data_IF_688352953413
#
_entry.id   IF_688352953413
#
_cell.length_a   1.000
_cell.length_b   1.000
_cell.length_c   1.000
_cell.angle_alpha   90.00
_cell.angle_beta   90.00
_cell.angle_gamma   90.00
#
_symmetry.space_group_name_H-M   'P 1'
#
loop_
_entity.id
_entity.type
_entity.pdbx_description
1 polymer ?
#
# COMPACT_ATOMS: atom_id res chain seq x y z
N UNK A 1 32.89 43.08 -34.23
CA UNK A 1 32.35 41.78 -33.04
C UNK A 1 30.98 41.26 -33.27
N UNK A 2 30.82 39.91 -33.96
CA UNK A 2 29.76 39.33 -34.25
C UNK A 2 29.04 38.32 -32.11
N UNK A 3 28.10 38.61 -31.91
CA UNK A 3 27.75 37.45 -31.40
C UNK A 3 26.97 36.14 -31.29
N UNK A 4 27.45 35.56 -30.97
CA UNK A 4 27.07 33.68 -31.16
C UNK A 4 25.70 34.04 -30.76
N UNK A 5 25.22 33.20 -32.32
CA UNK A 5 23.38 32.63 -32.21
C UNK A 5 23.12 31.62 -31.25
N UNK A 6 21.78 31.99 -30.35
CA UNK A 6 21.62 31.01 -29.76
C UNK A 6 21.00 29.89 -30.45
N UNK A 7 21.97 28.44 -29.92
CA UNK A 7 20.82 27.12 -31.15
C UNK A 7 19.91 27.02 -29.82
N UNK A 8 18.19 26.85 -29.87
CA UNK A 8 17.21 26.49 -29.33
C UNK A 8 17.62 24.92 -30.20
N UNK A 9 17.43 23.96 -28.86
CA UNK A 9 17.43 22.52 -29.66
C UNK A 9 16.03 22.15 -29.46
N UNK A 10 15.21 22.23 -30.69
CA UNK A 10 13.67 21.77 -30.20
C UNK A 10 13.85 20.13 -30.28
N UNK A 11 13.41 20.16 -29.10
CA UNK A 11 13.59 18.08 -28.30
C UNK A 11 11.85 18.08 -29.79
N UNK A 12 12.17 17.29 -30.37
CA UNK A 12 10.87 16.53 -31.59
C UNK A 12 10.51 15.59 -30.30
N UNK A 13 9.25 15.82 -30.08
CA UNK A 13 7.89 15.16 -29.31
C UNK A 13 7.93 13.85 -30.30
N UNK A 14 8.03 12.67 -30.15
CA UNK A 14 8.19 11.65 -29.89
C UNK A 14 6.60 11.40 -30.00
N UNK A 15 5.33 11.32 -30.56
CA UNK A 15 3.94 11.30 -30.74
C UNK A 15 4.33 9.74 -30.63
N UNK A 16 4.22 8.69 -29.97
CA UNK A 16 4.12 7.54 -29.66
C UNK A 16 2.68 7.55 -28.93
N UNK A 17 1.73 6.60 -29.30
CA UNK A 17 0.41 6.64 -29.12
C UNK A 17 0.60 6.22 -27.53
N UNK A 18 -0.11 7.45 -26.50
CA UNK A 18 -0.47 6.66 -25.25
C UNK A 18 0.72 6.39 -24.52
N UNK A 19 1.26 7.23 -23.94
CA UNK A 19 1.81 7.13 -22.95
C UNK A 19 0.71 7.40 -21.34
N UNK A 20 0.08 6.08 -21.32
CA UNK A 20 -0.86 6.52 -19.65
C UNK A 20 -0.16 6.95 -18.62
N UNK A 21 0.63 6.89 -18.30
CA UNK A 21 1.59 7.13 -16.61
C UNK A 21 2.08 8.32 -17.06
N UNK A 22 1.81 8.95 -16.31
CA UNK A 22 2.84 10.37 -15.97
C UNK A 22 3.87 10.11 -14.71
N UNK A 23 5.15 9.78 -14.64
CA UNK A 23 5.79 10.47 -13.47
C UNK A 23 6.23 11.84 -13.08
N UNK A 24 5.73 11.91 -11.41
CA UNK A 24 5.77 13.27 -10.95
C UNK A 24 6.78 13.53 -10.41
N UNK A 25 7.54 14.11 -10.15
CA UNK A 25 8.80 15.01 -9.60
C UNK A 25 9.42 13.87 -9.18
N UNK A 26 10.33 13.35 -10.60
CA UNK A 26 10.98 12.22 -10.31
C UNK A 26 12.56 12.60 -9.72
N UNK A 27 12.92 11.87 -8.80
CA UNK A 27 14.46 11.98 -8.29
C UNK A 27 15.32 11.27 -8.39
N UNK A 28 16.63 11.01 -8.74
CA UNK A 28 17.38 9.95 -8.21
C UNK A 28 18.03 9.22 -6.90
N UNK A 29 17.84 7.93 -7.26
CA UNK A 29 18.22 7.44 -6.14
C UNK A 29 19.63 6.99 -5.71
N UNK A 30 20.16 7.82 -4.71
CA UNK A 30 21.25 7.88 -4.72
C UNK A 30 22.52 6.49 -4.90
N UNK A 31 23.46 6.67 -5.09
CA UNK A 31 24.17 5.84 -5.56
C UNK A 31 23.89 4.36 -6.50
N UNK A 32 22.84 4.56 -7.44
CA UNK A 32 22.27 3.61 -8.47
C UNK A 32 22.15 4.82 -9.75
N UNK A 33 21.75 4.12 -10.65
CA UNK A 33 21.47 4.65 -12.05
C UNK A 33 20.16 4.94 -12.00
N UNK A 34 18.96 4.29 -10.86
CA UNK A 34 17.56 4.51 -11.40
C UNK A 34 17.21 5.94 -10.10
N UNK A 35 15.94 6.11 -10.79
CA UNK A 35 15.43 7.06 -10.29
C UNK A 35 14.13 7.06 -9.45
N UNK A 36 13.68 7.24 -8.67
CA UNK A 36 12.32 7.33 -7.57
C UNK A 36 11.45 8.29 -8.56
N UNK A 37 9.96 7.87 -8.82
CA UNK A 37 8.76 8.75 -9.18
C UNK A 37 8.13 8.94 -7.87
N UNK A 38 8.52 10.39 -7.10
CA UNK A 38 7.42 10.69 -5.98
C UNK A 38 6.05 10.28 -6.15
N UNK A 39 5.53 11.01 -7.37
CA UNK A 39 4.38 10.20 -7.47
C UNK A 39 3.82 10.07 -8.99
N UNK A 40 2.89 9.05 -9.24
CA UNK A 40 2.10 8.85 -11.04
C UNK A 40 0.79 9.74 -11.26
N UNK A 41 0.95 10.10 -12.21
CA UNK A 41 -0.65 10.38 -12.80
C UNK A 41 -0.55 9.40 -13.69
N UNK A 42 -2.10 9.27 -13.68
CA UNK A 42 -2.81 7.89 -14.20
C UNK A 42 -4.04 8.03 -14.63
N UNK A 43 -4.85 8.29 -15.90
CA UNK A 43 -6.04 8.50 -15.96
C UNK A 43 -6.37 9.55 -15.19
N UNK A 44 -7.70 8.93 -15.01
CA UNK A 44 -8.18 10.33 -13.40
C UNK A 44 -7.34 10.11 -12.07
N UNK A 45 -6.59 9.47 -11.41
CA UNK A 45 -6.28 9.12 -10.49
C UNK A 45 -4.41 9.93 -10.44
N UNK A 46 -4.22 10.23 -9.15
CA UNK A 46 -2.50 10.86 -9.11
C UNK A 46 -2.83 9.60 -8.00
N UNK A 47 -1.16 8.99 -7.46
CA UNK A 47 -0.50 8.19 -6.64
C UNK A 47 0.49 8.93 -5.89
N UNK A 48 0.75 9.22 -4.69
CA UNK A 48 2.15 9.85 -3.83
C UNK A 48 2.79 8.15 -3.41
N UNK A 49 3.44 7.75 -3.88
CA UNK A 49 4.40 6.51 -3.61
C UNK A 49 5.57 6.85 -2.39
N UNK A 50 5.55 6.07 -1.14
CA UNK A 50 6.33 5.86 0.02
C UNK A 50 6.79 7.29 0.22
N UNK A 51 6.08 8.02 1.28
CA UNK A 51 6.17 9.57 1.25
C UNK A 51 6.97 9.50 2.67
N UNK A 52 8.03 10.27 2.81
CA UNK A 52 8.09 10.37 3.98
C UNK A 52 8.54 12.08 4.81
N UNK A 53 9.35 11.92 5.31
CA UNK A 53 9.65 13.50 5.72
C UNK A 53 11.63 13.52 5.38
N UNK A 54 11.57 13.43 3.98
CA UNK A 54 12.96 13.22 3.50
C UNK A 54 13.16 14.85 2.50
N UNK A 55 14.39 15.32 2.30
CA UNK A 55 14.85 15.94 1.21
C UNK A 55 14.78 15.41 -0.16
N UNK A 56 14.62 13.82 -0.16
CA UNK A 56 15.16 13.17 -1.18
C UNK A 56 16.78 13.32 -1.46
N UNK A 57 17.57 13.77 -1.11
CA UNK A 57 18.78 14.08 -1.33
C UNK A 57 19.73 13.56 -0.21
N UNK A 58 19.50 14.01 0.70
CA UNK A 58 20.09 13.49 2.31
C UNK A 58 20.14 12.26 2.78
N UNK A 59 18.87 12.03 2.78
CA UNK A 59 17.76 11.25 4.00
C UNK A 59 16.34 11.93 4.30
N UNK A 60 16.59 12.13 5.44
CA UNK A 60 15.84 13.47 6.07
C UNK A 60 15.86 14.49 6.12
N UNK A 61 14.78 15.11 6.19
CA UNK A 61 14.88 16.47 5.25
C UNK A 61 15.70 17.10 7.23
N UNK A 62 16.95 18.46 7.16
CA UNK A 62 17.79 18.96 7.97
C UNK A 62 16.10 19.22 9.24
N UNK A 63 14.92 20.09 8.87
CA UNK A 63 14.43 20.45 10.01
C UNK A 63 13.72 19.55 10.97
N UNK A 64 13.41 18.18 10.05
CA UNK A 64 13.15 17.07 10.80
C UNK A 64 14.15 16.68 11.80
N UNK A 65 15.74 16.69 11.61
CA UNK A 65 16.35 15.78 12.26
C UNK A 65 17.23 16.81 13.32
N UNK A 66 16.93 18.14 13.06
CA UNK A 66 17.20 19.47 14.30
C UNK A 66 18.51 18.80 14.83
N UNK A 67 19.31 18.61 14.46
CA UNK A 67 20.66 17.71 15.21
C UNK A 67 21.13 18.69 15.81
N UNK A 68 20.98 20.31 15.87
CA UNK A 68 21.44 21.34 17.11
C UNK A 68 20.69 21.71 17.95
N UNK A 69 19.71 21.06 17.90
CA UNK A 69 18.47 21.59 18.76
C UNK A 69 17.38 20.38 19.06
N UNK A 70 18.34 19.21 19.51
CA UNK A 70 17.36 18.15 19.88
C UNK A 70 16.19 17.97 20.93
N UNK A 71 16.30 18.74 21.50
CA UNK A 71 15.39 19.04 23.00
C UNK A 71 14.34 20.20 22.67
N UNK A 72 14.47 20.48 21.97
CA UNK A 72 13.60 22.03 21.85
C UNK A 72 12.49 21.79 20.52
N UNK A 73 11.66 22.54 20.58
CA UNK A 73 10.44 22.70 19.83
C UNK A 73 9.62 21.52 19.47
N UNK A 74 9.03 21.19 18.57
CA UNK A 74 8.28 20.00 18.59
C UNK A 74 8.79 18.65 18.59
N UNK A 75 8.15 17.46 18.51
CA UNK A 75 8.89 15.77 18.46
C UNK A 75 9.42 15.83 17.01
N UNK A 76 9.91 15.45 17.19
CA UNK A 76 11.03 14.56 15.56
C UNK A 76 9.76 13.79 15.03
N UNK A 77 8.61 13.15 15.73
CA UNK A 77 7.81 12.30 14.85
C UNK A 77 6.56 13.73 14.35
N UNK A 78 6.02 14.75 14.86
CA UNK A 78 5.34 16.35 14.78
C UNK A 78 6.09 16.49 13.40
N UNK A 79 7.68 17.00 13.71
CA UNK A 79 8.28 17.31 12.40
C UNK A 79 8.86 16.66 11.29
N UNK A 80 8.86 15.24 11.35
CA UNK A 80 8.61 14.23 10.09
C UNK A 80 7.45 14.50 9.65
N UNK A 81 6.18 14.34 10.42
CA UNK A 81 4.89 14.21 9.33
C UNK A 81 4.51 15.27 9.13
N UNK A 82 5.07 16.75 9.31
CA UNK A 82 4.44 18.42 8.54
C UNK A 82 5.96 18.43 7.11
N UNK A 83 6.88 17.44 7.21
CA UNK A 83 7.75 17.62 6.36
C UNK A 83 6.53 16.45 5.31
N UNK A 84 6.78 15.25 5.65
CA UNK A 84 6.25 14.39 5.12
C UNK A 84 4.97 14.78 4.20
N UNK A 85 4.01 15.66 4.72
CA UNK A 85 2.94 16.03 3.98
C UNK A 85 3.11 16.98 3.40
N UNK A 86 3.85 17.84 3.48
CA UNK A 86 4.76 18.52 2.60
C UNK A 86 4.99 18.51 1.30
N UNK A 87 6.06 17.37 1.71
CA UNK A 87 6.02 16.42 0.07
C UNK A 87 4.39 15.54 -0.45
N UNK A 88 3.81 15.29 0.36
CA UNK A 88 2.65 14.87 -0.33
C UNK A 88 2.19 15.71 -1.34
N UNK A 89 1.38 17.37 -0.75
CA UNK A 89 1.08 18.52 -1.54
C UNK A 89 1.93 18.86 -2.22
N UNK A 90 3.25 18.84 -2.92
CA UNK A 90 3.92 18.46 -3.62
C UNK A 90 3.93 18.41 -5.07
N UNK A 91 3.52 16.38 -4.85
CA UNK A 91 3.13 15.60 -5.80
C UNK A 91 1.32 16.04 -6.01
N UNK A 92 0.22 16.35 -5.47
CA UNK A 92 -0.57 16.96 -5.90
C UNK A 92 -0.84 18.13 -6.70
N UNK A 93 -0.14 18.76 -6.09
CA UNK A 93 0.15 19.88 -6.97
C UNK A 93 0.48 19.75 -8.38
N UNK A 94 1.36 18.70 -8.83
CA UNK A 94 2.07 18.85 -9.99
C UNK A 94 0.20 18.79 -10.56
N UNK A 95 -0.65 17.83 -10.70
CA UNK A 95 -2.26 17.61 -11.15
C UNK A 95 -2.58 18.17 -10.50
N UNK A 96 -2.88 20.02 -9.61
CA UNK A 96 -3.82 20.56 -9.43
C UNK A 96 -4.56 20.34 -8.53
N UNK A 97 -4.27 19.01 -7.39
CA UNK A 97 -5.01 18.31 -6.56
C UNK A 97 -4.23 18.84 -5.64
N UNK A 98 -5.25 18.82 -4.36
CA UNK A 98 -5.03 19.32 -3.27
C UNK A 98 -5.60 17.74 -1.95
N UNK A 99 -5.40 18.37 -0.92
CA UNK A 99 -6.02 17.18 0.45
C UNK A 99 -7.11 16.81 0.52
N UNK A 100 -8.61 17.77 -0.40
CA UNK A 100 -10.00 17.62 -0.22
C UNK A 100 -9.91 15.72 -1.53
N UNK A 101 -9.01 15.98 -2.52
CA UNK A 101 -8.94 15.04 -3.67
C UNK A 101 -8.11 13.95 -3.22
N UNK A 102 -7.72 13.40 -1.75
CA UNK A 102 -7.14 12.36 -1.37
C UNK A 102 -8.89 11.37 -0.94
N UNK A 103 -8.33 10.01 -1.45
CA UNK A 103 -9.35 9.34 -1.13
C UNK A 103 -8.84 8.09 -0.56
N UNK A 104 -7.45 8.01 -0.05
CA UNK A 104 -7.04 6.89 0.40
C UNK A 104 -5.31 7.33 1.13
N UNK A 105 -5.69 6.77 2.92
CA UNK A 105 -4.01 7.17 3.14
C UNK A 105 -3.85 5.54 3.71
N UNK A 106 -2.75 4.98 3.10
CA UNK A 106 -2.23 3.95 3.76
C UNK A 106 -0.65 4.60 4.74
N UNK A 107 -0.42 4.13 6.11
CA UNK A 107 0.29 5.31 6.56
C UNK A 107 0.83 3.90 7.50
N UNK A 108 2.42 3.83 7.23
CA UNK A 108 3.50 3.02 8.45
C UNK A 108 3.94 3.41 9.26
N UNK A 109 4.62 2.56 10.54
CA UNK A 109 5.30 3.38 11.22
C UNK A 109 6.04 2.02 11.85
N UNK A 110 7.57 2.93 12.26
CA UNK A 110 8.40 1.77 12.63
C UNK A 110 8.08 1.71 14.08
N UNK A 111 7.51 2.70 15.07
CA UNK A 111 7.05 2.87 16.25
C UNK A 111 5.69 3.28 16.78
N UNK A 112 4.90 2.68 17.77
CA UNK A 112 3.97 3.24 18.05
C UNK A 112 3.95 4.76 18.70
N UNK A 113 4.60 5.14 18.93
CA UNK A 113 5.06 6.69 19.20
C UNK A 113 4.97 7.53 18.24
N UNK A 114 5.10 7.22 17.34
CA UNK A 114 5.13 7.88 16.21
C UNK A 114 3.11 8.15 15.91
N UNK A 115 2.49 7.42 16.13
CA UNK A 115 0.95 7.48 15.81
C UNK A 115 0.22 8.46 16.01
N UNK A 116 0.29 8.87 17.11
CA UNK A 116 -0.84 10.01 18.24
C UNK A 116 -0.01 11.21 17.33
N UNK A 117 1.18 11.66 17.59
CA UNK A 117 1.95 12.99 17.18
C UNK A 117 1.39 12.85 14.97
N UNK A 118 1.60 11.66 14.60
CA UNK A 118 1.03 11.98 13.37
C UNK A 118 -0.27 12.22 12.71
N UNK A 119 -0.97 11.57 14.15
CA UNK A 119 -2.62 11.72 13.89
C UNK A 119 -2.98 13.38 14.17
N UNK A 120 -2.24 13.95 15.08
CA UNK A 120 -2.74 15.27 15.32
C UNK A 120 -2.45 16.19 14.14
N UNK A 121 -1.32 15.84 13.34
CA UNK A 121 -1.08 16.77 12.48
C UNK A 121 -1.74 16.67 10.78
N UNK A 122 -2.30 15.44 10.80
CA UNK A 122 -3.67 14.77 9.82
C UNK A 122 -4.70 15.65 10.23
N UNK A 123 -5.09 15.56 11.86
CA UNK A 123 -6.16 16.51 11.41
C UNK A 123 -5.76 18.11 11.15
N UNK A 124 -5.14 18.50 11.70
CA UNK A 124 -4.55 20.06 10.99
C UNK A 124 -4.31 19.96 9.38
N UNK A 125 -4.25 18.68 8.97
CA UNK A 125 -3.77 18.83 7.43
C UNK A 125 -5.34 18.96 6.70
N UNK A 126 -6.29 17.83 7.04
CA UNK A 126 -7.64 17.32 6.39
C UNK A 126 -8.59 18.07 6.91
N UNK A 127 -8.41 18.48 8.09
CA UNK A 127 -9.76 19.19 9.12
C UNK A 127 -10.68 18.24 9.01
N UNK A 128 -11.76 18.10 9.12
CA UNK A 128 -13.06 17.40 9.50
C UNK A 128 -13.33 15.74 8.03
N UNK A 129 -12.22 16.23 7.23
CA UNK A 129 -12.61 15.40 5.76
C UNK A 129 -11.31 14.37 6.01
N UNK A 130 -11.11 13.48 6.95
CA UNK A 130 -10.44 12.78 7.05
C UNK A 130 -10.46 11.27 6.03
N UNK A 131 -9.93 11.13 4.62
CA UNK A 131 -9.95 9.84 4.00
C UNK A 131 -9.78 8.50 4.74
N UNK A 132 -10.52 7.74 4.51
CA UNK A 132 -10.03 6.25 4.40
C UNK A 132 -8.49 6.08 5.04
N UNK A 133 -8.39 5.41 5.95
CA UNK A 133 -6.77 5.52 6.83
C UNK A 133 -6.44 3.37 7.07
N UNK A 134 -5.20 3.35 7.37
CA UNK A 134 -4.58 1.93 7.49
C UNK A 134 -3.70 2.25 8.17
N UNK A 135 -3.75 2.13 9.47
CA UNK A 135 -2.48 1.93 9.98
C UNK A 135 -1.77 0.93 10.78
N UNK A 136 -0.52 0.82 10.45
CA UNK A 136 0.34 -0.61 10.68
C UNK A 136 1.99 -0.26 10.97
N UNK A 137 2.42 -1.06 11.54
CA UNK A 137 3.79 -1.30 12.49
C UNK A 137 4.45 -2.26 11.30
N UNK A 138 5.59 -1.22 11.17
CA UNK A 138 7.01 -1.78 10.39
C UNK A 138 8.57 -2.25 10.80
N UNK A 139 9.16 -3.31 10.52
CA UNK A 139 9.92 -3.04 11.08
C UNK A 139 11.33 -1.99 11.01
N UNK A 140 10.84 -1.10 10.01
CA UNK A 140 12.22 -0.17 9.10
C UNK A 140 11.86 0.00 7.63
N UNK A 141 12.02 1.37 7.32
CA UNK A 141 12.15 1.75 6.19
C UNK A 141 13.14 2.09 5.44
N UNK A 142 13.53 3.05 4.33
CA UNK A 142 14.56 2.55 3.70
C UNK A 142 15.42 3.83 3.95
N UNK A 143 14.99 4.40 4.73
CA UNK A 143 16.01 5.63 5.49
C UNK A 143 16.14 5.71 6.86
N UNK A 144 17.77 5.76 7.31
CA UNK A 144 17.96 5.67 8.68
C UNK A 144 17.52 6.78 8.84
N UNK A 145 16.87 6.60 10.61
CA UNK A 145 15.57 7.65 11.62
C UNK A 145 14.42 7.89 10.95
N UNK A 146 14.03 7.42 9.95
CA UNK A 146 12.60 7.25 9.26
C UNK A 146 11.75 6.88 10.34
N UNK A 147 10.89 7.48 10.50
CA UNK A 147 10.09 6.52 11.52
C UNK A 147 8.30 6.30 10.90
N UNK A 148 8.23 7.08 9.97
CA UNK A 148 6.72 7.16 9.33
C UNK A 148 7.14 7.23 7.89
N UNK A 149 6.06 6.56 7.29
CA UNK A 149 5.75 6.42 5.84
C UNK A 149 4.26 6.63 4.95
N UNK A 150 3.72 7.35 4.18
CA UNK A 150 2.44 7.11 3.86
C UNK A 150 2.60 7.32 2.79
N UNK A 151 1.42 6.48 1.81
CA UNK A 151 1.32 5.94 0.28
C UNK A 151 -0.54 6.54 0.32
N UNK A 152 -0.22 7.47 -0.54
CA UNK A 152 -1.79 8.41 -1.07
C UNK A 152 -2.06 7.64 -2.18
N UNK A 153 -3.42 7.94 -2.10
CA UNK A 153 -3.98 8.01 -3.68
C UNK A 153 -4.85 8.84 -3.52
N UNK A 154 -5.02 9.75 -4.82
CA UNK A 154 -5.81 10.63 -4.89
C UNK A 154 -6.45 10.94 -6.43
N UNK A 155 -7.38 11.72 -6.66
CA UNK A 155 -8.45 12.09 -8.11
C UNK A 155 -7.74 13.66 -8.29
N UNK A 156 -7.47 13.51 -9.74
CA UNK A 156 -6.82 14.41 -10.21
C UNK A 156 -8.65 15.58 -10.47
N UNK A 157 -8.34 16.61 -10.17
CA UNK A 157 -9.47 17.39 -10.53
C UNK A 157 -9.71 18.49 -11.63
N UNK A 158 -11.24 17.75 -12.08
CA UNK A 158 -11.74 18.10 -13.70
C UNK A 158 -11.66 17.04 -13.91
N UNK A 159 -11.47 15.71 -13.96
CA UNK A 159 -11.39 14.35 -14.65
C UNK A 159 -13.11 13.70 -14.33
N UNK A 160 -13.80 14.33 -14.02
CA UNK A 160 -15.07 13.87 -14.00
C UNK A 160 -15.65 12.84 -12.75
N UNK A 161 -15.06 12.84 -11.98
CA UNK A 161 -14.82 11.84 -10.60
C UNK A 161 -14.80 13.53 -9.77
N UNK A 162 -16.02 12.93 -8.63
CA UNK A 162 -15.68 13.85 -7.40
C UNK A 162 -15.79 13.01 -6.04
N UNK A 163 -14.68 13.72 -5.31
CA UNK A 163 -14.95 12.82 -4.25
C UNK A 163 -16.18 13.12 -3.19
N UNK A 164 -16.11 12.36 -2.50
CA UNK A 164 -17.43 11.95 -1.89
C UNK A 164 -17.33 11.78 -0.41
N UNK A 165 -17.15 12.40 1.11
CA UNK A 165 -17.12 11.51 1.81
C UNK A 165 -18.32 11.11 2.65
N UNK A 166 -18.41 9.52 3.08
CA UNK A 166 -19.72 9.00 3.39
C UNK A 166 -20.10 9.66 4.58
N UNK A 167 -21.39 9.72 4.92
CA UNK A 167 -21.41 10.66 6.06
C UNK A 167 -23.00 9.52 7.11
N UNK A 168 -22.59 8.36 6.50
CA UNK A 168 -23.55 7.71 7.36
C UNK A 168 -22.41 6.64 8.69
N UNK A 169 -23.52 6.49 9.52
CA UNK A 169 -23.04 6.29 10.87
C UNK A 169 -23.16 4.43 11.08
N UNK A 170 -21.55 4.17 10.55
CA UNK A 170 -21.64 2.73 10.77
C UNK A 170 -22.03 2.05 12.69
N UNK A 171 -22.54 0.90 12.68
CA UNK A 171 -22.71 0.06 13.16
C UNK A 171 -21.35 -0.46 14.79
N UNK A 172 -20.55 0.47 14.08
CA UNK A 172 -19.30 0.33 15.26
C UNK A 172 -19.11 2.16 15.66
N UNK A 173 -18.05 1.94 16.63
CA UNK A 173 -17.20 3.34 16.78
C UNK A 173 -16.21 3.39 15.85
N UNK A 174 -15.82 4.38 15.96
CA UNK A 174 -14.77 4.86 14.61
C UNK A 174 -14.04 5.75 15.90
N UNK A 175 -12.79 5.24 16.49
CA UNK A 175 -12.04 6.05 17.48
C UNK A 175 -11.77 7.92 17.13
N UNK A 176 -12.07 8.76 17.84
CA UNK A 176 -12.25 10.49 17.70
C UNK A 176 -10.67 10.78 17.70
N UNK A 177 -9.72 9.85 17.80
CA UNK A 177 -8.37 10.22 17.53
C UNK A 177 -7.83 9.83 15.87
N UNK A 178 -8.26 8.69 15.57
CA UNK A 178 -8.31 8.36 14.48
C UNK A 178 -9.56 9.25 13.43
N UNK A 179 -10.76 9.65 13.85
CA UNK A 179 -11.33 10.11 13.01
C UNK A 179 -11.20 10.28 11.69
N UNK A 180 -11.34 9.04 10.88
CA UNK A 180 -11.38 8.70 9.76
C UNK A 180 -12.91 8.76 9.00
N UNK A 181 -13.31 8.83 7.61
CA UNK A 181 -14.82 8.58 7.03
C UNK A 181 -14.62 7.04 7.21
N UNK A 182 -15.86 6.53 8.17
CA UNK A 182 -16.40 5.31 7.24
C UNK A 182 -16.16 4.73 6.33
N UNK A 183 -16.32 5.35 5.20
CA UNK A 183 -15.74 5.36 3.37
C UNK A 183 -16.00 6.42 2.66
N UNK A 184 -15.48 6.43 1.90
CA UNK A 184 -15.26 7.61 1.06
C UNK A 184 -15.81 6.86 -0.76
N UNK A 185 -16.76 8.16 -1.16
CA UNK A 185 -16.68 7.80 -2.50
C UNK A 185 -16.36 8.64 -3.88
N UNK A 186 -15.36 7.73 -4.51
CA UNK A 186 -15.17 8.68 -5.67
C UNK A 186 -15.47 8.00 -7.09
N UNK A 187 -16.58 8.40 -7.98
CA UNK A 187 -17.46 7.66 -8.94
C UNK A 187 -17.63 6.57 -8.51
N UNK A 188 -17.24 5.27 -9.36
CA UNK A 188 -17.78 3.78 -9.04
C UNK A 188 -17.40 3.16 -7.80
N UNK A 189 -16.21 3.82 -7.41
CA UNK A 189 -15.38 3.27 -6.27
C UNK A 189 -15.42 3.73 -4.80
N UNK A 190 -15.57 2.86 -3.92
CA UNK A 190 -15.94 2.96 -2.78
C UNK A 190 -14.32 2.70 -1.78
N UNK A 191 -13.94 3.55 -0.95
CA UNK A 191 -12.54 3.13 -0.11
C UNK A 191 -13.54 3.42 0.95
N UNK A 192 -12.83 1.76 1.85
CA UNK A 192 -12.97 1.72 3.65
C UNK A 192 -11.87 1.42 4.26
N UNK A 193 -11.96 1.96 5.16
CA UNK A 193 -10.65 2.32 5.88
C UNK A 193 -10.33 0.92 6.50
N UNK A 194 -9.14 0.44 7.05
CA UNK A 194 -8.60 -0.68 7.83
C UNK A 194 -9.79 -1.15 9.18
N UNK A 195 -10.39 -1.93 9.00
CA UNK A 195 -10.88 -2.47 10.46
C UNK A 195 -10.59 -3.57 11.01
N UNK A 196 -10.56 -3.20 12.28
CA UNK A 196 -9.82 -4.02 13.47
C UNK A 196 -10.86 -4.65 14.38
N UNK A 197 -10.52 -5.56 15.25
CA UNK A 197 -11.44 -6.20 16.37
C UNK A 197 -11.40 -5.47 17.38
N UNK A 198 -11.16 -3.84 17.05
CA UNK A 198 -11.41 -2.94 18.46
C UNK A 198 -12.76 -2.95 18.81
N UNK A 199 -13.09 -2.53 19.96
CA UNK A 199 -14.46 -2.06 20.86
C UNK A 199 -13.61 -0.88 21.68
N UNK A 200 -14.28 0.75 20.83
CA UNK A 200 -13.75 1.80 21.71
C UNK A 200 -14.53 1.77 22.96
N UNK A 201 -16.03 1.51 23.31
CA UNK A 201 -16.84 1.55 23.97
C UNK A 201 -17.14 0.73 25.55
N UNK A 202 -16.20 -0.59 25.60
CA UNK A 202 -16.22 -1.16 26.76
C UNK A 202 -15.78 -0.71 28.02
N UNK A 203 -14.60 -0.42 27.79
CA UNK A 203 -13.61 0.06 29.08
C UNK A 203 -12.99 -1.31 29.58
N UNK A 204 -13.33 -2.60 28.98
CA UNK A 204 -12.63 -3.79 29.37
C UNK A 204 -11.68 -4.46 28.79
N UNK A 205 -11.34 -3.48 28.04
CA UNK A 205 -9.84 -4.17 26.94
C UNK A 205 -10.02 -3.75 25.65
N UNK A 206 -9.22 -3.83 24.83
CA UNK A 206 -9.17 -3.42 23.09
C UNK A 206 -9.71 -4.38 22.36
N UNK A 207 -10.19 -5.49 22.50
CA UNK A 207 -11.01 -6.50 21.50
C UNK A 207 -12.38 -6.52 21.92
N UNK A 208 -13.26 -6.02 20.99
CA UNK A 208 -14.59 -6.17 20.91
C UNK A 208 -15.66 -7.51 22.39
N UNK A 209 -15.85 -7.23 22.75
CA UNK A 209 -16.60 -8.61 23.98
C UNK A 209 -16.70 -9.79 22.73
N UNK A 210 -17.94 -9.64 21.48
CA UNK A 210 -17.98 -10.44 21.14
C UNK A 210 -16.35 -11.51 20.56
N UNK A 211 -15.46 -11.12 20.79
CA UNK A 211 -14.25 -12.04 20.24
C UNK A 211 -13.16 -12.57 21.01
N UNK A 212 -13.62 -11.98 22.16
CA UNK A 212 -12.73 -12.23 23.93
C UNK A 212 -12.78 -13.73 24.05
N UNK A 213 -12.11 -13.98 23.20
CA UNK A 213 -11.60 -15.93 23.88
C UNK A 213 -10.67 -16.09 24.74
N UNK A 214 -10.50 -15.66 25.65
CA UNK A 214 -9.39 -16.40 27.12
C UNK A 214 -9.63 -17.41 27.25
N UNK A 215 -10.22 -18.06 27.11
CA UNK A 215 -10.25 -19.72 27.57
C UNK A 215 -10.24 -20.49 26.25
N UNK A 216 -10.16 -20.31 24.85
CA UNK A 216 -9.75 -21.55 23.84
C UNK A 216 -8.17 -21.63 23.84
N UNK A 217 -8.30 -23.20 23.65
CA UNK A 217 -6.84 -23.28 23.66
C UNK A 217 -6.54 -23.97 22.39
N UNK A 218 -7.25 -23.41 21.29
CA UNK A 218 -6.70 -23.59 20.07
C UNK A 218 -6.14 -22.75 19.52
N UNK A 219 -5.02 -22.56 19.02
CA UNK A 219 -3.73 -21.51 18.70
C UNK A 219 -4.43 -20.72 17.62
N UNK A 220 -5.52 -21.36 16.31
CA UNK A 220 -5.87 -20.71 15.57
C UNK A 220 -7.41 -19.36 15.76
N UNK A 221 -8.05 -20.27 16.67
CA UNK A 221 -9.32 -20.23 16.89
C UNK A 221 -9.55 -18.41 17.45
N UNK A 222 -8.30 -17.69 17.54
CA UNK A 222 -8.81 -16.32 18.22
C UNK A 222 -8.58 -15.45 16.66
N UNK A 223 -7.81 -15.57 15.59
CA UNK A 223 -8.11 -15.06 14.42
C UNK A 223 -8.83 -15.47 13.64
N UNK A 224 -9.40 -16.47 13.85
CA UNK A 224 -11.16 -16.94 12.85
C UNK A 224 -12.18 -16.27 13.42
N UNK A 225 -11.82 -15.72 14.87
CA UNK A 225 -13.14 -15.11 15.38
C UNK A 225 -13.13 -13.87 14.89
N UNK A 226 -11.64 -13.40 14.85
CA UNK A 226 -11.53 -11.73 14.88
C UNK A 226 -11.87 -11.27 13.27
N UNK A 227 -11.35 -12.49 12.29
CA UNK A 227 -11.49 -12.37 10.85
C UNK A 227 -13.20 -12.20 10.64
N UNK A 228 -13.97 -13.43 10.88
CA UNK A 228 -15.62 -13.34 11.22
C UNK A 228 -16.07 -12.21 11.65
N UNK A 229 -15.59 -11.56 12.51
CA UNK A 229 -15.68 -10.45 13.04
C UNK A 229 -15.99 -9.48 12.18
N UNK A 230 -14.77 -9.09 11.97
CA UNK A 230 -14.20 -7.88 11.04
C UNK A 230 -15.05 -7.94 9.92
N UNK A 231 -14.96 -9.15 9.06
CA UNK A 231 -16.30 -9.69 8.09
C UNK A 231 -17.39 -9.20 7.92
N UNK A 232 -18.07 -9.61 9.11
CA UNK A 232 -19.50 -9.71 9.15
C UNK A 232 -20.07 -8.59 10.15
N UNK A 233 -19.33 -7.74 10.79
CA UNK A 233 -20.00 -6.70 11.51
C UNK A 233 -19.58 -5.21 11.24
N UNK A 234 -18.21 -5.51 10.62
CA UNK A 234 -17.58 -4.02 10.32
C UNK A 234 -17.49 -3.55 8.73
N UNK A 235 -16.98 -4.82 8.30
CA UNK A 235 -16.94 -4.12 6.87
C UNK A 235 -17.66 -4.41 5.97
N UNK A 236 -19.07 -5.64 6.50
CA UNK A 236 -20.36 -5.64 5.69
C UNK A 236 -21.24 -4.59 6.07
N UNK A 237 -21.19 -3.70 6.96
CA UNK A 237 -21.84 -2.21 7.45
C UNK A 237 -21.51 -1.45 6.78
N UNK A 238 -19.69 -1.53 6.45
CA UNK A 238 -19.07 -0.59 6.23
C UNK A 238 -19.70 -0.33 4.46
N UNK A 239 -19.34 -1.62 3.50
CA UNK A 239 -19.79 -1.70 2.47
C UNK A 239 -21.54 -1.04 2.39
N UNK A 240 -22.45 -2.21 2.92
CA UNK A 240 -23.24 -1.40 3.07
C UNK A 240 -24.31 -0.02 3.10
N UNK A 241 -23.23 0.67 4.41
CA UNK A 241 -23.49 1.87 3.92
C UNK A 241 -23.11 2.88 2.87
N UNK A 242 -22.01 2.33 2.24
CA UNK A 242 -21.24 2.95 1.41
C UNK A 242 -22.35 2.75 -0.18
N UNK A 243 -23.32 2.08 -0.24
CA UNK A 243 -23.90 1.33 -1.64
C UNK A 243 -23.02 0.65 -2.39
N UNK A 244 -22.77 -0.32 -1.49
CA UNK A 244 -21.50 -1.13 -1.64
C UNK A 244 -21.83 -2.82 -1.31
N UNK A 245 -21.24 -4.04 -2.09
CA UNK A 245 -21.13 -5.33 -1.15
C UNK A 245 -20.31 -6.00 -1.00
N UNK A 246 -19.43 -7.45 -0.49
CA UNK A 246 -18.42 -8.26 -0.09
C UNK A 246 -18.18 -8.60 -2.10
N UNK A 247 -19.43 -8.59 -3.10
CA UNK A 247 -19.01 -8.97 -4.77
C UNK A 247 -18.21 -7.80 -5.39
N UNK A 248 -18.65 -6.47 -4.64
CA UNK A 248 -17.80 -5.75 -5.43
C UNK A 248 -16.46 -5.16 -4.91
N UNK A 249 -15.87 -6.28 -4.05
CA UNK A 249 -14.56 -5.83 -3.49
C UNK A 249 -13.28 -6.21 -4.38
N UNK A 250 -12.50 -5.04 -4.84
CA UNK A 250 -11.38 -5.61 -5.77
C UNK A 250 -10.15 -5.92 -5.53
N UNK A 251 -9.93 -5.09 -4.38
CA UNK A 251 -8.48 -5.24 -3.41
C UNK A 251 -9.14 -5.20 -2.10
N UNK A 252 -7.93 -6.32 -1.58
CA UNK A 252 -8.07 -6.26 -0.03
C UNK A 252 -6.39 -6.24 0.24
N UNK A 253 -6.12 -5.47 1.37
CA UNK A 253 -5.08 -5.77 2.02
C UNK A 253 -5.12 -6.00 3.46
N UNK A 254 -4.41 -7.21 3.42
CA UNK A 254 -4.84 -7.88 5.26
C UNK A 254 -3.62 -7.69 5.94
N UNK A 255 -3.06 -7.43 6.79
CA UNK A 255 -2.61 -7.40 7.94
C UNK A 255 -2.42 -8.22 8.75
N UNK A 256 -1.52 -8.76 9.25
CA UNK A 256 -1.25 -9.54 10.19
C UNK A 256 -0.63 -9.79 11.28
N UNK A 257 -0.58 -9.61 12.51
CA UNK A 257 0.65 -9.72 13.69
C UNK A 257 1.03 -10.97 13.36
N UNK A 258 0.71 -12.38 13.25
CA UNK A 258 1.13 -13.22 13.50
C UNK A 258 1.07 -14.10 12.17
N UNK A 259 2.51 -14.96 12.04
CA UNK A 259 2.54 -15.80 10.89
C UNK A 259 1.75 -17.06 10.58
N UNK A 260 1.13 -17.43 12.26
CA UNK A 260 0.88 -18.65 12.37
C UNK A 260 -0.80 -18.67 12.28
N UNK A 261 -1.12 -17.19 11.99
CA UNK A 261 -2.93 -17.04 11.67
C UNK A 261 -2.81 -17.10 10.51
N UNK A 262 -2.12 -17.30 9.49
CA UNK A 262 -2.78 -17.28 8.18
C UNK A 262 -3.61 -18.75 7.52
N UNK A 263 -2.89 -19.69 8.10
CA UNK A 263 -4.63 -20.65 7.87
C UNK A 263 -5.60 -20.23 8.66
N UNK A 264 -6.09 -19.95 9.31
CA UNK A 264 -7.46 -19.72 10.28
C UNK A 264 -7.49 -18.68 10.12
N UNK A 265 -7.09 -17.26 9.38
CA UNK A 265 -7.35 -16.60 8.56
C UNK A 265 -8.24 -16.61 6.88
N UNK A 266 -7.10 -18.01 6.25
CA UNK A 266 -7.43 -17.91 5.19
C UNK A 266 -8.60 -18.93 5.00
N UNK A 267 -8.48 -19.94 5.94
CA UNK A 267 -10.45 -20.68 6.39
C UNK A 267 -11.39 -19.67 5.97
N UNK A 268 -11.34 -18.97 6.82
CA UNK A 268 -12.37 -17.80 7.05
C UNK A 268 -12.86 -16.48 5.67
N UNK A 269 -11.40 -16.35 5.38
CA UNK A 269 -11.58 -15.22 4.13
C UNK A 269 -12.36 -16.28 3.01
N UNK A 270 -11.74 -17.60 2.67
CA UNK A 270 -11.84 -18.11 1.82
C UNK A 270 -13.57 -18.87 1.52
N UNK A 271 -13.79 -19.04 3.03
CA UNK A 271 -15.46 -19.30 3.22
C UNK A 271 -16.43 -17.62 2.84
N UNK A 272 -15.80 -16.63 3.43
CA UNK A 272 -16.48 -15.42 3.21
C UNK A 272 -16.53 -14.90 1.70
N UNK A 273 -15.64 -15.04 0.61
CA UNK A 273 -15.32 -14.62 -0.21
C UNK A 273 -15.70 -16.00 -1.29
N UNK A 274 -16.94 -15.92 -1.96
CA UNK A 274 -16.87 -17.33 -3.07
C UNK A 274 -15.72 -17.06 -4.55
N UNK A 275 -15.77 -15.51 -4.48
CA UNK A 275 -14.85 -14.89 -5.72
C UNK A 275 -14.02 -13.76 -4.97
N UNK A 276 -12.64 -13.99 -4.56
CA UNK A 276 -11.94 -13.48 -3.60
C UNK A 276 -11.57 -12.28 -4.57
N UNK A 277 -11.02 -11.05 -3.67
CA UNK A 277 -10.68 -9.94 -4.57
C UNK A 277 -9.09 -10.24 -4.85
N UNK A 278 -8.48 -9.34 -5.46
CA UNK A 278 -6.96 -9.60 -5.46
C UNK A 278 -6.75 -9.14 -3.88
N UNK A 279 -5.92 -9.86 -3.38
CA UNK A 279 -5.47 -9.99 -2.04
C UNK A 279 -3.86 -10.13 -1.84
N UNK A 280 -3.52 -8.99 -0.78
CA UNK A 280 -1.90 -9.12 -0.49
C UNK A 280 -1.94 -9.27 1.04
N UNK A 281 -1.71 -9.80 1.66
CA UNK A 281 -1.00 -10.54 3.46
C UNK A 281 0.20 -9.24 3.68
N UNK A 282 -0.27 -9.27 4.89
CA UNK A 282 1.35 -8.36 5.00
C UNK A 282 1.25 -8.72 6.19
N UNK A 283 2.80 -8.62 6.86
CA UNK A 283 3.22 -8.88 7.88
C UNK A 283 3.15 -7.65 8.88
N UNK A 284 2.68 -7.55 10.37
CA UNK A 284 3.04 -6.64 11.18
C UNK A 284 3.72 -6.51 12.17
N UNK A 285 4.91 -5.56 12.16
CA UNK A 285 5.67 -5.42 13.48
C UNK A 285 5.37 -5.28 15.41
N UNK A 286 5.41 -6.07 16.07
CA UNK A 286 4.86 -5.78 17.42
C UNK A 286 4.63 -4.57 17.52
N UNK A 287 4.06 -3.91 18.12
CA UNK A 287 2.71 -4.77 19.05
C UNK A 287 1.65 -4.24 17.67
N UNK A 288 1.71 -4.53 16.63
CA UNK A 288 0.81 -4.96 15.06
C UNK A 288 0.31 -3.17 14.80
N UNK A 289 -0.60 -2.80 15.44
CA UNK A 289 -1.16 -1.54 15.00
C UNK A 289 -1.49 -0.89 16.59
N UNK A 290 -0.64 -0.82 17.12
CA UNK A 290 -0.60 -0.10 17.91
C UNK A 290 -1.53 -0.03 19.25
N UNK A 291 -2.18 -1.46 19.17
CA UNK A 291 -3.21 -1.48 20.25
C UNK A 291 -3.06 -3.28 20.37
N UNK A 292 -2.54 -3.91 21.52
CA UNK A 292 -2.35 -5.11 22.36
C UNK A 292 -3.26 -5.91 22.08
N UNK A 293 -2.88 -6.93 21.54
CA UNK A 293 -4.04 -8.01 21.62
C UNK A 293 -4.42 -8.15 19.84
N UNK A 294 -4.95 -7.06 19.12
CA UNK A 294 -5.11 -7.09 17.78
C UNK A 294 -4.42 -8.09 16.83
N UNK A 295 -5.15 -9.08 16.07
CA UNK A 295 -4.18 -10.25 15.52
C UNK A 295 -4.49 -9.32 13.94
N UNK A 296 -5.05 -8.79 13.37
CA UNK A 296 -6.09 -8.52 12.02
C UNK A 296 -6.23 -6.98 11.78
N UNK A 297 -6.01 -6.80 10.55
CA UNK A 297 -6.67 -5.21 9.93
C UNK A 297 -6.91 -5.75 8.55
N UNK A 298 -7.64 -4.76 8.39
CA UNK A 298 -8.54 -5.25 6.85
C UNK A 298 -9.51 -3.97 6.06
N UNK A 299 -8.27 -4.13 5.01
CA UNK A 299 -9.10 -2.21 4.25
C UNK A 299 -9.20 -3.05 3.22
N UNK A 300 -10.17 -2.48 2.30
CA UNK A 300 -10.52 -2.43 0.71
C UNK A 300 -10.95 -1.52 0.19
N UNK A 301 -11.05 -1.87 -1.39
CA UNK A 301 -11.68 -1.08 -2.18
C UNK A 301 -12.54 -1.91 -3.07
N UNK A 302 -13.96 -1.46 -3.26
CA UNK A 302 -15.07 -1.79 -3.85
C UNK A 302 -15.34 -1.64 -4.38
N UNK A 303 -16.67 -1.96 -5.97
CA UNK A 303 -17.27 -0.92 -6.58
C UNK A 303 -18.52 -1.16 -6.27
N UNK A 304 -19.28 0.28 -6.38
CA UNK A 304 -20.77 0.45 -5.51
C UNK A 304 -21.49 -0.65 -6.09
N UNK A 305 -22.79 -1.06 -5.62
CA UNK A 305 -23.61 -2.17 -6.18
C UNK A 305 -24.17 -2.12 -7.83
N UNK A 306 -24.31 -0.28 -7.76
CA UNK A 306 -24.63 0.14 -9.26
C UNK A 306 -23.94 0.91 -9.81
N UNK A 307 -22.26 0.06 -9.72
CA UNK A 307 -21.34 0.50 -10.60
C UNK A 307 -21.52 0.18 -12.02
N UNK A 308 -20.96 1.38 -13.07
CA UNK A 308 -21.39 0.94 -14.60
C UNK A 308 -19.91 0.18 -15.12
N UNK A 309 -18.50 0.41 -14.00
CA UNK A 309 -17.28 -0.24 -14.03
C UNK A 309 -17.97 -1.83 -13.50
N UNK A 310 -17.12 -2.30 -14.33
CA UNK A 310 -16.89 -4.07 -14.36
C UNK A 310 -15.90 -4.46 -13.47
N UNK A 311 -15.86 -5.65 -12.35
CA UNK A 311 -14.89 -6.46 -12.06
C UNK A 311 -14.70 -7.65 -12.81
N UNK A 312 -13.49 -7.67 -13.18
CA UNK A 312 -12.58 -8.88 -14.15
C UNK A 312 -11.71 -9.42 -13.44
N UNK A 313 -11.81 -10.56 -13.17
CA UNK A 313 -10.93 -11.15 -12.90
C UNK A 313 -10.09 -11.75 -13.67
N UNK A 314 -8.57 -11.87 -13.24
CA UNK A 314 -7.98 -11.86 -13.98
C UNK A 314 -6.96 -13.40 -13.07
N UNK A 315 -6.78 -14.44 -14.28
CA UNK A 315 -5.86 -15.41 -13.96
C UNK A 315 -4.93 -15.13 -14.60
N UNK A 316 -3.77 -15.30 -14.27
CA UNK A 316 -2.32 -15.77 -14.40
C UNK A 316 -2.08 -17.58 -14.79
N UNK A 317 -0.84 -17.56 -15.77
CA UNK A 317 -0.62 -19.08 -15.52
C UNK A 317 -0.35 -19.78 -14.25
N UNK A 318 0.73 -19.41 -13.36
CA UNK A 318 1.26 -19.36 -12.17
C UNK A 318 -0.07 -19.14 -10.91
N UNK A 319 -0.37 -20.13 -10.09
CA UNK A 319 -1.57 -20.00 -8.96
C UNK A 319 -0.86 -18.98 -8.03
N UNK A 320 -1.56 -17.99 -7.83
CA UNK A 320 -1.31 -16.77 -6.53
C UNK A 320 -0.38 -17.90 -5.12
N UNK A 321 0.07 -17.65 -4.27
CA UNK A 321 0.43 -18.34 -3.13
C UNK A 321 -0.30 -19.37 -2.71
N UNK A 322 -1.49 -19.12 -2.88
CA UNK A 322 -2.75 -19.90 -1.86
C UNK A 322 -3.49 -20.07 -2.84
N UNK A 323 -4.13 -21.95 -2.85
CA UNK A 323 -4.96 -22.13 -3.88
C UNK A 323 -6.33 -20.98 -3.94
N UNK A 324 -7.00 -21.16 -4.57
CA UNK A 324 -8.20 -20.51 -5.04
C UNK A 324 -8.17 -18.78 -4.62
N UNK A 325 -7.26 -18.29 -4.50
CA UNK A 325 -7.03 -16.90 -4.98
C UNK A 325 -6.68 -16.43 -6.69
N UNK A 326 -7.08 -14.80 -6.49
CA UNK A 326 -6.86 -14.81 -7.69
C UNK A 326 -5.84 -14.25 -8.15
N UNK A 327 -5.09 -13.72 -9.58
CA UNK A 327 -3.96 -13.36 -9.91
C UNK A 327 -4.03 -11.96 -9.78
N UNK A 328 -5.55 -11.67 -10.41
CA UNK A 328 -5.35 -9.80 -10.32
C UNK A 328 -6.61 -9.67 -10.31
N UNK A 329 -7.44 -8.40 -9.74
CA UNK A 329 -8.67 -7.83 -10.62
C UNK A 329 -8.46 -6.30 -11.50
N UNK A 330 -8.96 -6.64 -12.51
CA UNK A 330 -9.42 -5.67 -13.41
C UNK A 330 -10.86 -4.90 -12.76
N UNK A 331 -10.56 -3.54 -12.49
CA UNK A 331 -11.99 -2.82 -12.43
C UNK A 331 -11.63 -0.87 -13.12
N UNK A 332 -12.30 -0.94 -14.24
CA UNK A 332 -12.10 0.42 -15.25
C UNK A 332 -10.74 0.17 -15.63
N UNK A 333 -10.31 1.20 -15.08
CA UNK A 333 -8.70 1.74 -15.57
C UNK A 333 -8.05 1.38 -14.15
N UNK A 334 -7.81 0.82 -13.48
CA UNK A 334 -7.08 -0.07 -12.67
C UNK A 334 -6.79 -1.76 -12.84
N UNK A 335 -5.63 -2.13 -12.80
CA UNK A 335 -5.53 -3.63 -12.37
C UNK A 335 -5.14 -3.89 -10.91
N UNK A 336 -5.78 -4.25 -9.80
CA UNK A 336 -5.10 -5.10 -8.79
C UNK A 336 -4.63 -6.16 -8.81
N UNK A 337 -3.01 -6.43 -8.38
CA UNK A 337 -2.70 -7.71 -8.33
C UNK A 337 -3.00 -8.19 -6.87
N UNK A 338 -2.70 -9.45 -7.04
CA UNK A 338 -2.81 -10.15 -5.30
C UNK A 338 -1.17 -10.34 -5.27
N UNK A 339 -1.14 -10.38 -3.70
CA UNK A 339 0.48 -10.12 -3.52
C UNK A 339 1.64 -11.14 -4.13
N UNK A 340 2.39 -10.82 -4.49
CA UNK A 340 3.44 -12.03 -5.39
C UNK A 340 4.57 -11.86 -4.83
N UNK A 341 4.90 -13.27 -4.88
CA UNK A 341 5.67 -13.68 -4.70
C UNK A 341 6.51 -14.36 -5.28
N UNK A 342 8.00 -14.84 -5.11
CA UNK A 342 8.57 -16.07 -5.92
C UNK A 342 8.09 -17.67 -5.94
N UNK A 343 7.45 -17.48 -6.39
CA UNK A 343 6.54 -19.16 -5.78
C UNK A 343 6.60 -20.18 -7.18
N UNK A 344 6.96 -21.52 -6.99
CA UNK A 344 6.51 -22.49 -7.65
C UNK A 344 6.19 -24.04 -7.13
N UNK A 345 4.77 -24.31 -7.41
CA UNK A 345 4.26 -25.19 -6.76
C UNK A 345 3.78 -25.44 -4.99
N UNK A 346 3.66 -23.76 -4.80
CA UNK A 346 3.27 -23.56 -3.52
C UNK A 346 4.64 -23.35 -2.72
N UNK A 347 5.71 -23.51 -3.73
CA UNK A 347 7.50 -23.09 -2.41
C UNK A 347 7.75 -22.41 -3.17
N UNK A 348 9.01 -21.49 -2.56
CA UNK A 348 10.05 -20.57 -2.97
C UNK A 348 10.41 -21.37 -4.26
N UNK A 349 11.16 -20.53 -5.55
CA UNK A 349 11.50 -21.05 -6.66
C UNK A 349 13.22 -21.30 -6.08
N UNK A 350 13.69 -22.29 -6.92
CA UNK A 350 15.07 -23.60 -6.57
C UNK A 350 15.88 -22.27 -6.25
N UNK A 351 16.25 -21.50 -7.60
CA UNK A 351 16.75 -20.26 -8.10
C UNK A 351 17.01 -19.74 -6.78
N UNK A 352 16.03 -19.18 -6.40
CA UNK A 352 16.16 -18.18 -4.77
C UNK A 352 16.31 -18.82 -3.84
N UNK A 353 16.71 -20.08 -3.73
CA UNK A 353 17.28 -20.95 -2.55
C UNK A 353 18.94 -20.59 -1.86
N UNK A 354 18.88 -20.47 -1.02
CA UNK A 354 20.34 -20.54 -0.93
C UNK A 354 21.35 -22.03 -0.43
N UNK A 355 22.18 -22.24 -1.50
CA UNK A 355 22.84 -23.69 -0.73
C UNK A 355 23.11 -23.32 0.18
N UNK A 356 22.91 -24.33 1.47
CA UNK A 356 23.65 -23.89 2.61
C UNK A 356 25.05 -24.53 3.20
N UNK A 357 25.24 -24.95 1.64
CA UNK A 357 26.89 -24.73 1.73
C UNK A 357 27.62 -24.05 1.41
N UNK A 358 27.50 -23.29 0.61
CA UNK A 358 27.71 -22.04 -0.03
C UNK A 358 27.06 -20.66 0.00
N UNK A 359 26.26 -20.17 1.17
CA UNK A 359 25.42 -19.40 1.90
C UNK A 359 25.67 -17.92 1.30
N UNK A 360 27.01 -18.10 1.02
CA UNK A 360 27.29 -16.50 0.12
C UNK A 360 27.51 -16.40 -0.95
N UNK A 361 27.20 -17.33 -1.64
CA UNK A 361 27.19 -17.24 -3.39
C UNK A 361 25.87 -17.48 -3.61
N UNK A 362 25.49 -15.99 -4.68
CA UNK A 362 23.94 -15.82 -5.56
C UNK A 362 23.37 -14.43 -4.35
N UNK A 363 22.76 -14.01 -5.00
CA UNK A 363 21.99 -12.47 -4.57
C UNK A 363 20.24 -13.16 -4.81
N UNK A 364 19.81 -14.25 -3.73
CA UNK A 364 18.59 -14.65 -4.12
C UNK A 364 17.41 -13.65 -4.15
N UNK A 365 17.80 -12.57 -4.10
CA UNK A 365 16.79 -11.20 -4.31
C UNK A 365 16.60 -10.71 -5.64
N UNK A 366 17.46 -11.22 -6.17
CA UNK A 366 17.51 -11.00 -7.92
C UNK A 366 16.59 -11.91 -8.22
N UNK A 367 16.69 -13.00 -8.16
CA UNK A 367 16.09 -14.15 -8.46
C UNK A 367 15.21 -14.09 -8.71
N UNK A 368 14.68 -13.75 -7.12
CA UNK A 368 12.80 -13.67 -6.84
C UNK A 368 12.36 -12.38 -7.45
N UNK A 369 12.66 -11.49 -7.50
CA UNK A 369 12.27 -10.45 -8.59
C UNK A 369 12.04 -10.52 -9.59
N UNK A 370 13.15 -10.92 -10.51
CA UNK A 370 12.90 -11.64 -12.04
C UNK A 370 11.84 -12.42 -11.95
N UNK A 371 11.52 -13.51 -11.14
CA UNK A 371 10.35 -14.57 -11.32
C UNK A 371 9.05 -14.08 -10.85
N UNK A 372 9.26 -13.10 -9.91
CA UNK A 372 7.89 -11.77 -9.70
C UNK A 372 7.23 -11.29 -10.70
N UNK A 373 8.60 -10.22 -11.34
CA UNK A 373 8.06 -9.27 -12.68
C UNK A 373 7.51 -9.98 -13.82
N UNK A 374 8.09 -11.40 -14.34
CA UNK A 374 7.65 -12.56 -15.18
C UNK A 374 6.46 -12.65 -15.03
N UNK A 375 6.18 -13.17 -13.97
CA UNK A 375 4.59 -13.41 -13.30
C UNK A 375 3.68 -11.93 -13.40
N UNK A 376 4.40 -10.76 -13.16
CA UNK A 376 3.32 -9.73 -13.20
C UNK A 376 3.41 -9.26 -14.60
N UNK A 377 4.06 -8.85 -15.56
CA UNK A 377 4.57 -9.29 -17.34
C UNK A 377 3.03 -9.95 -17.71
N UNK A 378 3.00 -11.44 -17.46
CA UNK A 378 1.75 -12.30 -17.84
C UNK A 378 0.32 -11.31 -17.26
N UNK A 379 0.51 -11.47 -15.93
CA UNK A 379 -1.05 -10.70 -15.27
C UNK A 379 -1.13 -9.54 -16.38
N UNK A 380 -0.16 -8.50 -16.44
CA UNK A 380 -0.11 -7.24 -16.99
C UNK A 380 -0.86 -7.53 -18.49
N UNK A 381 -0.14 -8.47 -19.49
CA UNK A 381 -0.89 -8.49 -20.58
C UNK A 381 -1.41 -9.21 -20.55
N UNK A 382 -1.86 -10.23 -19.81
CA UNK A 382 -3.46 -10.73 -19.65
C UNK A 382 -4.81 -9.66 -19.57
N UNK A 383 -4.52 -8.71 -18.94
CA UNK A 383 -5.05 -7.27 -18.24
C UNK A 383 -5.79 -6.67 -19.62
N UNK A 384 -4.46 -6.60 -20.50
CA UNK A 384 -4.36 -5.64 -21.76
C UNK A 384 -3.40 -4.42 -21.71
N UNK A 385 -2.87 -4.27 -20.54
CA UNK A 385 -1.73 -3.24 -20.45
C UNK A 385 -0.47 -4.14 -20.14
N UNK A 386 0.27 -3.30 -19.49
CA UNK A 386 1.95 -3.54 -19.24
C UNK A 386 2.49 -3.19 -18.39
N UNK A 387 3.20 -3.82 -17.57
CA UNK A 387 4.23 -3.70 -16.18
C UNK A 387 4.78 -2.09 -16.43
N UNK A 388 5.06 -1.03 -17.50
CA UNK A 388 5.55 -0.11 -17.52
C UNK A 388 4.54 0.89 -16.81
N UNK A 389 3.18 0.48 -17.01
CA UNK A 389 1.81 0.71 -16.63
C UNK A 389 1.55 1.53 -15.10
N UNK A 390 2.65 0.73 -14.60
CA UNK A 390 2.48 0.60 -12.95
C UNK A 390 2.70 1.74 -12.32
N UNK A 391 1.34 1.69 -11.21
CA UNK A 391 1.54 3.27 -10.59
C UNK A 391 1.65 3.11 -9.34
N UNK A 392 2.11 2.03 -8.59
CA UNK A 392 2.39 1.73 -7.14
C UNK A 392 2.99 0.56 -7.17
N UNK A 393 4.48 0.29 -6.91
CA UNK A 393 5.30 -0.98 -6.25
C UNK A 393 5.51 -0.48 -4.70
N UNK A 394 5.04 -1.71 -4.15
CA UNK A 394 4.97 -1.62 -2.72
C UNK A 394 5.77 -2.66 -2.35
N UNK A 395 7.14 -2.79 -1.67
CA UNK A 395 8.06 -4.18 -1.52
C UNK A 395 7.64 -4.28 0.09
N UNK A 396 7.68 -5.50 0.33
CA UNK A 396 7.53 -5.81 1.54
C UNK A 396 9.28 -6.55 1.61
N UNK A 397 9.96 -6.48 2.57
CA UNK A 397 11.22 -7.04 2.56
C UNK A 397 11.40 -7.79 3.92
N UNK A 398 12.12 -9.21 4.35
CA UNK A 398 12.83 -9.26 5.48
C UNK A 398 13.83 -9.05 6.08
N UNK A 399 14.62 -8.37 5.00
CA UNK A 399 15.50 -7.54 5.14
C UNK A 399 16.10 -6.71 4.02
N UNK A 400 15.69 -5.13 4.11
CA UNK A 400 15.98 -4.29 3.64
C UNK A 400 17.32 -4.13 3.14
N UNK A 401 18.47 -4.87 3.78
CA UNK A 401 19.63 -4.69 3.01
C UNK A 401 19.94 -5.20 1.49
N UNK A 402 18.67 -6.24 1.11
CA UNK A 402 18.15 -6.21 -0.32
C UNK A 402 18.21 -5.11 -1.05
N UNK A 403 17.38 -4.84 -0.52
CA UNK A 403 17.13 -2.87 -1.53
C UNK A 403 17.84 -2.35 -2.77
N UNK A 404 19.09 -2.67 -2.59
CA UNK A 404 19.77 -1.98 -3.48
C UNK A 404 19.81 -3.17 -4.93
N UNK A 405 19.93 -4.24 -4.80
CA UNK A 405 19.87 -4.93 -5.60
C UNK A 405 18.53 -5.07 -6.14
N UNK A 406 17.84 -5.28 -5.57
CA UNK A 406 15.94 -5.42 -5.81
C UNK A 406 15.97 -3.90 -6.58
N UNK A 407 16.24 -2.63 -6.21
CA UNK A 407 16.76 -1.43 -7.48
C UNK A 407 17.37 -1.88 -8.88
N UNK A 408 18.02 -2.52 -8.63
CA UNK A 408 18.83 -2.94 -9.92
C UNK A 408 17.97 -3.49 -10.97
N UNK A 409 17.29 -4.31 -10.62
CA UNK A 409 16.25 -5.51 -11.12
C UNK A 409 15.19 -4.56 -11.52
N UNK A 410 14.39 -3.52 -10.90
CA UNK A 410 13.66 -3.31 -11.35
C UNK A 410 13.84 -1.94 -12.03
N UNK A 411 14.54 -1.76 -11.83
CA UNK A 411 15.48 -0.22 -12.96
C UNK A 411 15.80 -0.42 -14.20
N UNK A 412 16.31 -1.92 -14.40
CA UNK A 412 16.54 -2.62 -15.91
C UNK A 412 14.96 -3.06 -16.19
N UNK A 413 14.02 -4.37 -15.50
CA UNK A 413 12.98 -4.17 -16.58
C UNK A 413 11.78 -2.80 -16.25
N UNK A 414 12.06 -1.91 -15.97
CA UNK A 414 11.69 -0.91 -16.27
C UNK A 414 11.95 0.11 -17.00
N UNK A 415 13.04 -0.39 -17.74
CA UNK A 415 13.86 0.28 -19.38
C UNK A 415 14.16 1.82 -18.83
N UNK A 416 15.30 1.75 -16.97
CA UNK A 416 15.08 2.98 -16.52
C UNK A 416 14.08 4.22 -16.50
N UNK A 417 12.89 3.74 -16.57
CA UNK A 417 11.58 4.60 -16.10
C UNK A 417 12.17 5.40 -14.87
N UNK A 418 11.26 6.21 -13.88
CA UNK A 418 11.42 6.26 -12.55
C UNK A 418 10.16 5.62 -11.79
N UNK A 419 10.80 5.06 -11.01
CA UNK A 419 10.15 3.93 -10.40
C UNK A 419 9.26 4.17 -9.26
N UNK A 420 7.79 4.34 -9.24
CA UNK A 420 6.98 4.42 -8.36
C UNK A 420 6.99 3.31 -6.88
N UNK A 421 7.86 2.91 -6.48
CA UNK A 421 8.25 2.43 -5.28
C UNK A 421 8.66 2.75 -4.34
N UNK A 422 8.41 1.68 -3.34
CA UNK A 422 8.30 1.83 -1.84
C UNK A 422 8.64 0.62 -1.39
N UNK A 423 9.68 0.46 -0.23
CA UNK A 423 10.03 -0.95 0.28
C UNK A 423 10.01 -0.35 1.47
N UNK A 424 9.63 -1.27 2.33
CA UNK A 424 9.99 -1.66 3.77
C UNK A 424 10.25 -2.88 4.05
N UNK A 425 10.72 -2.78 5.95
CA UNK A 425 11.02 -4.52 6.30
C UNK A 425 9.89 -4.90 7.36
N UNK A 426 9.44 -6.01 6.73
CA UNK A 426 8.70 -6.69 7.76
C UNK A 426 9.29 -8.09 8.48
N UNK A 427 8.61 -8.64 9.33
CA UNK A 427 8.83 -9.67 10.48
C UNK A 427 9.27 -11.07 9.31
N UNK A 428 8.19 -11.23 8.63
CA UNK A 428 8.02 -11.87 8.03
C UNK A 428 7.66 -11.92 6.60
N UNK A 429 7.87 -12.96 6.06
CA UNK A 429 6.40 -13.00 4.47
C UNK A 429 5.72 -14.68 4.62
N UNK A 430 4.45 -14.42 3.91
CA UNK A 430 3.78 -16.05 3.97
C UNK A 430 4.37 -17.04 3.64
N UNK A 431 5.31 -16.89 1.87
CA UNK A 431 6.14 -17.79 2.18
C UNK A 431 7.33 -18.48 2.76
N UNK A 432 7.67 -19.31 3.80
CA UNK A 432 9.23 -19.39 4.43
C UNK A 432 10.40 -19.56 3.48
N UNK A 433 11.09 -18.41 3.47
CA UNK A 433 12.48 -18.44 3.05
C UNK A 433 12.09 -17.31 2.02
N UNK A 434 11.34 -16.50 1.35
CA UNK A 434 11.02 -15.41 0.95
C UNK A 434 11.19 -14.22 1.13
N UNK A 435 12.03 -13.68 0.70
CA UNK A 435 13.07 -12.16 1.11
C UNK A 435 12.26 -11.03 0.82
N UNK A 436 11.31 -10.87 -0.53
CA UNK A 436 10.75 -10.26 -0.72
C UNK A 436 8.73 -10.57 -1.34
N UNK A 437 7.49 -9.74 -0.93
CA UNK A 437 6.41 -9.86 -1.36
C UNK A 437 6.50 -8.35 -2.31
N UNK A 438 5.61 -8.33 -3.54
CA UNK A 438 5.20 -7.32 -4.29
C UNK A 438 4.16 -6.95 -4.12
N UNK A 439 3.19 -5.63 -3.61
CA UNK A 439 1.66 -5.40 -4.15
C UNK A 439 2.08 -4.44 -5.28
N UNK A 440 1.52 -4.37 -5.96
CA UNK A 440 1.52 -3.81 -7.61
C UNK A 440 0.06 -3.93 -7.94
N UNK A 441 -0.32 -2.04 -8.38
CA UNK A 441 -1.16 -1.63 -8.75
C UNK A 441 -1.02 -1.32 -10.66
N UNK A 442 -2.16 -1.40 -11.17
CA UNK A 442 -1.27 -1.03 -12.78
C UNK A 442 -2.40 -0.09 -13.31
N UNK A 443 -1.79 1.02 -13.85
CA UNK A 443 -2.92 1.47 -14.80
C UNK A 443 -3.33 0.71 -16.11
N UNK A 444 -4.62 0.57 -16.62
CA UNK A 444 -4.78 -0.12 -18.18
C UNK A 444 -5.35 0.85 -18.55
N UNK A 445 -5.05 1.60 -19.66
CA UNK A 445 -5.44 2.39 -21.11
C UNK A 445 -6.79 2.09 -20.99
N UNK A 446 -7.58 2.61 -21.33
CA UNK A 446 -8.82 2.61 -22.30
C UNK A 446 -8.48 2.49 -23.77
#
# INVERSE_FOLDING_TARGET
MKRPTDHKTSGESRNGKGASVEPLLPVPIPHTGARLARGIRAGQSVFATGQAGTDYVNGLAPEVVQADRPLSGESHYRRETRRLYRNVKEVLAEVGADFPDVVRVDQYYTTERAMHPYHEIRHEVFGKNIPPSTSNLHQRFSRAGQTIEVQVMGIVPGAGLQVKHETFKPSYDISPVSGYSPALSAGDFRFVPGQTGEALKTGEGPLDPEIRNSRSPWRQWPIKLETDFILNRKLKASLAGAGASPDGVVKAQVYLSDREDVPGFNEVWLSYFKNPPATTIIATAQPGFGINNLRIEINTITLADNAKTKREVIRGHEAPAFDRYVSAVKAGELLFLSGLMAIEGGRLIDEARIDERQPFYGIPIKAELRSIIRQAEEICHSAGTSLHNAVRIQEFHTNLGDLPAAIEVWDEAMEHAPLPLSATEVPWLPIPGARVQVDLWVYVPR
#
